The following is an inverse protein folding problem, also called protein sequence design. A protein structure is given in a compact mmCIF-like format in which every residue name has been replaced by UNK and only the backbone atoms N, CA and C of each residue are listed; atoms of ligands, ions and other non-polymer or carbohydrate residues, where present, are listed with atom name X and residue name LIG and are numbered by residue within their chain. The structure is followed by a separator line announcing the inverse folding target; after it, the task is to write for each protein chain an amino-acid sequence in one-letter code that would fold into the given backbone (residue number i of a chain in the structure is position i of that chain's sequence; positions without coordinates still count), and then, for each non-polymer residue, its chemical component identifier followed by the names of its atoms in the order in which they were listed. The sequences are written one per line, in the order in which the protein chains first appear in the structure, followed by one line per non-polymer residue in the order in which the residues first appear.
data_IF_599671567598
#
_entry.id   IF_599671567598
#
_cell.length_a   1.000
_cell.length_b   1.000
_cell.length_c   1.000
_cell.angle_alpha   90.00
_cell.angle_beta   90.00
_cell.angle_gamma   90.00
#
_symmetry.space_group_name_H-M   'P 1'
#
loop_
_entity.id
_entity.type
_entity.pdbx_description
1 polymer ?
#
# COMPACT_ATOMS: atom_id res chain seq x y z
N UNK A 1 -9.97 -9.71 27.82
CA UNK A 1 -9.50 -8.68 26.93
C UNK A 1 -8.70 -9.25 25.91
N UNK A 2 -9.49 -9.50 24.67
CA UNK A 2 -8.75 -9.75 23.42
C UNK A 2 -8.17 -8.67 22.79
N UNK A 3 -6.98 -8.61 23.32
CA UNK A 3 -6.10 -7.14 22.54
C UNK A 3 -5.75 -7.99 21.05
N UNK A 4 -6.13 -8.28 19.90
CA UNK A 4 -6.25 -8.50 18.67
C UNK A 4 -5.91 -7.43 17.73
N UNK A 5 -4.26 -7.23 17.74
CA UNK A 5 -4.15 -6.06 17.02
C UNK A 5 -4.16 -6.54 15.43
N UNK A 6 -5.34 -6.62 15.22
CA UNK A 6 -5.67 -6.75 13.57
C UNK A 6 -4.73 -6.08 12.78
N UNK A 7 -3.67 -6.79 12.16
CA UNK A 7 -2.60 -6.29 11.63
C UNK A 7 -4.04 -6.61 10.19
N UNK A 8 -4.43 -5.54 9.80
CA UNK A 8 -4.93 -5.18 8.35
C UNK A 8 -4.32 -5.94 7.45
N UNK A 9 -4.63 -7.24 6.81
CA UNK A 9 -4.12 -8.04 5.63
C UNK A 9 -3.89 -7.37 4.59
N UNK A 10 -3.31 -7.05 3.69
CA UNK A 10 -2.83 -6.57 2.52
C UNK A 10 -3.90 -6.33 1.50
N UNK A 11 -5.12 -7.67 1.75
CA UNK A 11 -6.43 -8.14 1.08
C UNK A 11 -7.73 -7.00 1.59
N UNK A 12 -7.21 -6.41 3.05
CA UNK A 12 -8.58 -5.96 2.91
C UNK A 12 -7.76 -4.17 3.84
N UNK A 13 -7.35 -3.56 2.62
CA UNK A 13 -6.90 -2.70 2.83
C UNK A 13 -7.38 -1.99 1.49
N UNK A 14 -8.54 -0.83 2.05
CA UNK A 14 -9.15 -0.24 1.43
C UNK A 14 -8.48 0.71 0.10
N UNK A 15 -6.94 0.67 0.16
CA UNK A 15 -5.74 1.70 -0.70
C UNK A 15 -5.52 0.56 -1.62
N UNK A 16 -5.62 -0.93 -1.58
CA UNK A 16 -4.86 -1.61 -2.98
C UNK A 16 -5.40 -1.63 -3.29
N UNK A 17 -4.75 -2.00 -5.01
CA UNK A 17 -5.22 -1.93 -5.98
C UNK A 17 -4.05 -2.83 -6.81
N UNK A 18 -4.63 -3.39 -7.83
CA UNK A 18 -3.42 -3.48 -9.38
C UNK A 18 -3.87 -2.83 -10.14
N UNK A 19 -2.31 -1.90 -10.58
CA UNK A 19 -2.17 -1.41 -11.57
C UNK A 19 -2.47 -2.18 -12.97
N UNK A 20 -1.59 -3.41 -13.10
CA UNK A 20 -1.26 -4.09 -14.28
C UNK A 20 -3.02 -4.26 -14.75
N UNK A 21 -4.37 -4.73 -13.71
CA UNK A 21 -5.17 -4.81 -14.31
C UNK A 21 -6.22 -3.74 -14.51
N UNK A 22 -5.68 -2.32 -14.10
CA UNK A 22 -6.90 -1.43 -14.64
C UNK A 22 -6.02 -0.59 -15.56
N UNK A 23 -4.74 -0.91 -15.73
CA UNK A 23 -3.38 0.24 -16.37
C UNK A 23 -2.97 -0.75 -17.56
N UNK A 24 -2.69 -1.94 -17.19
CA UNK A 24 -1.66 -2.81 -17.92
C UNK A 24 -0.08 -2.72 -17.30
N UNK A 25 -0.08 -1.75 -16.30
CA UNK A 25 0.91 -1.46 -15.48
C UNK A 25 1.60 -2.09 -14.63
N UNK A 26 2.58 -3.40 -14.95
CA UNK A 26 3.47 -4.33 -13.91
C UNK A 26 4.45 -3.47 -13.10
N UNK A 27 4.15 -3.46 -12.00
CA UNK A 27 5.33 -2.37 -10.75
C UNK A 27 4.92 -3.58 -9.96
N UNK A 28 6.00 -3.82 -8.57
CA UNK A 28 5.48 -4.63 -7.21
C UNK A 28 4.77 -5.72 -7.66
N UNK A 29 5.14 -6.71 -8.91
CA UNK A 29 4.28 -7.67 -8.52
C UNK A 29 2.87 -7.54 -8.57
N UNK A 30 2.28 -6.81 -8.80
CA UNK A 30 0.58 -6.51 -9.04
C UNK A 30 0.36 -5.83 -7.56
N UNK A 31 0.63 -5.33 -6.47
CA UNK A 31 0.72 -5.05 -5.16
C UNK A 31 1.00 -3.46 -5.26
N UNK A 32 -0.22 -2.72 -5.95
CA UNK A 32 -0.13 -1.45 -5.47
C UNK A 32 -0.84 -0.80 -4.82
N UNK A 33 -1.02 0.53 -4.19
CA UNK A 33 -1.39 1.05 -3.28
C UNK A 33 -1.65 2.57 -3.74
N UNK A 34 -2.95 3.27 -3.37
CA UNK A 34 -3.56 4.32 -3.43
C UNK A 34 -3.58 5.45 -2.42
N UNK A 35 -3.01 4.60 -1.42
CA UNK A 35 -2.86 5.84 -0.49
C UNK A 35 -2.45 7.17 -0.69
N UNK A 36 -2.91 8.14 -0.23
CA UNK A 36 -2.52 9.55 -0.87
C UNK A 36 -0.57 10.10 -0.39
N UNK A 37 -0.64 9.33 0.86
CA UNK A 37 0.15 9.39 1.42
C UNK A 37 1.60 8.51 1.22
N UNK A 38 1.51 7.39 0.27
CA UNK A 38 2.37 6.59 -0.23
C UNK A 38 3.55 7.24 -1.03
N UNK A 39 4.64 7.30 -0.69
CA UNK A 39 5.78 7.90 -1.23
C UNK A 39 6.89 7.14 -2.23
N UNK A 40 6.36 5.73 -1.64
CA UNK A 40 6.90 4.73 -2.69
C UNK A 40 6.41 4.36 -3.71
N UNK A 41 6.92 5.38 -5.10
CA UNK A 41 6.31 5.44 -6.17
C UNK A 41 7.13 5.31 -7.71
N UNK A 42 6.50 4.98 -8.65
CA UNK A 42 7.41 4.87 -9.45
C UNK A 42 6.10 5.48 -10.83
N UNK A 43 7.04 6.32 -11.90
CA UNK A 43 6.27 6.31 -12.81
C UNK A 43 6.07 5.45 -14.09
N UNK A 44 5.67 5.18 -14.53
CA UNK A 44 5.02 3.82 -15.83
C UNK A 44 3.88 4.41 -17.02
N UNK A 45 5.10 5.14 -18.21
CA UNK A 45 4.08 5.06 -18.99
C UNK A 45 3.15 6.59 -19.07
N UNK A 46 4.20 7.51 -18.22
CA UNK A 46 3.64 9.02 -17.77
C UNK A 46 2.54 8.82 -16.69
N UNK A 47 2.24 7.52 -15.71
CA UNK A 47 1.84 7.51 -15.07
C UNK A 47 2.03 7.22 -13.45
N UNK A 48 1.90 8.00 -12.33
CA UNK A 48 2.22 7.65 -10.87
C UNK A 48 1.68 6.12 -10.31
N UNK A 49 2.56 5.50 -9.95
CA UNK A 49 1.78 4.13 -9.63
C UNK A 49 2.60 4.11 -8.29
N UNK A 50 1.68 4.55 -7.15
CA UNK A 50 2.31 3.81 -5.58
C UNK A 50 2.34 2.09 -5.34
N UNK A 51 3.37 1.60 -4.80
CA UNK A 51 3.72 0.32 -4.46
C UNK A 51 3.53 0.39 -2.92
N UNK A 52 2.63 -1.07 -2.68
CA UNK A 52 2.07 -1.31 -1.57
C UNK A 52 3.34 -2.41 -0.64
N UNK A 53 4.30 -1.82 -0.47
CA UNK A 53 5.24 -2.11 0.53
C UNK A 53 4.62 -1.95 2.04
N UNK A 54 5.51 -3.31 2.47
CA UNK A 54 5.27 -3.22 4.01
C UNK A 54 5.93 -2.26 5.18
N UNK A 55 7.45 -1.57 4.65
CA UNK A 55 7.95 -0.82 5.34
C UNK A 55 7.32 0.54 5.16
N UNK A 56 6.49 0.78 3.33
CA UNK A 56 6.80 2.66 3.33
C UNK A 56 5.02 2.58 3.29
N UNK A 57 4.06 1.80 3.81
CA UNK A 57 2.55 1.91 4.16
C UNK A 57 2.74 2.95 5.04
N UNK A 58 2.00 3.95 4.88
CA UNK A 58 1.36 4.91 5.99
C UNK A 58 0.46 4.30 7.09
N UNK A 59 -0.35 3.38 6.71
CA UNK A 59 -1.20 2.68 7.62
C UNK A 59 -0.48 2.32 9.18
N UNK A 60 1.04 1.17 8.04
CA UNK A 60 1.49 0.33 9.16
C UNK A 60 2.62 1.21 9.83
N UNK A 61 3.39 2.73 9.72
CA UNK A 61 3.87 3.45 10.26
C UNK A 61 3.13 4.46 11.22
N UNK A 62 2.17 4.44 10.61
CA UNK A 62 1.00 5.56 12.06
C UNK A 62 1.07 4.10 12.96
N UNK A 63 0.61 3.01 12.66
CA UNK A 63 0.63 2.07 14.14
C UNK A 63 1.61 2.41 14.57
N UNK A 64 3.40 2.09 14.34
CA UNK A 64 4.23 2.18 15.22
C UNK A 64 4.25 3.16 15.61
N UNK A 65 3.95 4.69 15.20
CA UNK A 65 4.23 6.20 15.83
C UNK A 65 3.42 5.65 17.35
N UNK A 66 1.66 5.37 16.90
CA UNK A 66 0.83 5.56 18.53
C UNK A 66 1.28 4.45 19.39
N UNK A 67 2.28 3.15 19.27
CA UNK A 67 2.28 2.37 20.06
C UNK A 67 3.92 2.47 20.89
N UNK A 68 4.28 3.72 20.46
CA UNK A 68 5.50 3.93 21.14
C UNK A 68 5.74 5.00 21.88
#
# INVERSE_FOLDING_TARGET
MINTGETKSVKDCSYFYSAYLERGILTNSGYNCRHPKQEETVTEEGQKVGNCYSWSCPLRIREKAESA
#
